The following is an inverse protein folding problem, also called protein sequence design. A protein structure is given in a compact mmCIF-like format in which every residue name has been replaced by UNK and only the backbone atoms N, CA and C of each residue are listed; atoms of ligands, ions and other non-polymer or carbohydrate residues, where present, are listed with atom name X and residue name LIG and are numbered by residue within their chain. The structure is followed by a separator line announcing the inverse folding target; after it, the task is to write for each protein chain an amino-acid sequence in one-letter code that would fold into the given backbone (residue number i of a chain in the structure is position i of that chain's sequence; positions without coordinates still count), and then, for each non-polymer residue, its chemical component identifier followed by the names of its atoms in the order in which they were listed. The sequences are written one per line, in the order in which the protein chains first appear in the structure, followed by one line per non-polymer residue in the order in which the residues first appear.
data_IF_926350323111
#
_entry.id   IF_926350323111
#
_cell.length_a   1.000
_cell.length_b   1.000
_cell.length_c   1.000
_cell.angle_alpha   90.00
_cell.angle_beta   90.00
_cell.angle_gamma   90.00
#
_symmetry.space_group_name_H-M   'P 1'
#
loop_
_entity.id
_entity.type
_entity.pdbx_description
1 polymer ?
#
# COMPACT_ATOMS: atom_id res chain seq x y z
N UNK A 1 -26.57 54.56 -5.85
CA UNK A 1 -25.78 54.02 -5.16
C UNK A 1 -25.52 52.46 -4.81
N UNK A 2 -25.46 51.66 -5.04
CA UNK A 2 -26.09 49.70 -4.93
C UNK A 2 -24.80 49.56 -4.57
N UNK A 3 -24.62 49.18 -3.48
CA UNK A 3 -23.34 47.97 -3.17
C UNK A 3 -23.36 46.82 -3.86
N UNK A 4 -22.86 46.62 -4.40
CA UNK A 4 -22.15 45.57 -4.78
C UNK A 4 -20.98 44.27 -3.80
N UNK A 5 -21.86 43.36 -3.12
CA UNK A 5 -21.79 42.37 -1.93
C UNK A 5 -20.43 41.74 -2.88
N UNK A 6 -19.65 41.91 -2.70
CA UNK A 6 -18.02 41.41 -3.09
C UNK A 6 -18.02 39.87 -2.58
N UNK A 7 -18.75 38.32 -2.96
CA UNK A 7 -18.79 37.28 -2.35
C UNK A 7 -17.20 36.66 -2.38
N UNK A 8 -16.58 36.56 -0.82
CA UNK A 8 -15.91 35.83 -0.29
C UNK A 8 -15.24 34.42 -0.69
N UNK A 9 -14.60 33.60 -1.57
CA UNK A 9 -14.62 32.40 -1.99
C UNK A 9 -14.65 31.77 -0.39
N UNK A 10 -15.22 31.07 -0.66
CA UNK A 10 -15.81 29.59 0.71
C UNK A 10 -14.29 28.58 0.30
N UNK A 11 -13.83 28.57 1.14
CA UNK A 11 -12.22 27.92 1.56
C UNK A 11 -12.33 26.47 1.79
N UNK A 12 -12.76 25.90 0.79
CA UNK A 12 -13.68 24.61 1.04
C UNK A 12 -12.36 24.07 2.08
N UNK A 13 -13.04 23.21 3.14
CA UNK A 13 -11.95 22.45 4.06
C UNK A 13 -11.88 21.27 3.21
N UNK A 14 -10.61 21.00 3.42
CA UNK A 14 -9.82 19.86 2.65
C UNK A 14 -10.43 19.01 4.24
N UNK A 15 -11.30 17.82 3.57
CA UNK A 15 -11.49 16.63 4.47
C UNK A 15 -10.51 15.84 4.81
N UNK A 16 -10.11 15.58 6.14
CA UNK A 16 -8.98 14.89 6.86
C UNK A 16 -9.14 13.80 5.89
N UNK A 17 -8.34 12.92 5.96
CA UNK A 17 -8.52 11.32 5.14
C UNK A 17 -8.95 10.71 6.34
N UNK A 18 -9.51 9.43 5.59
CA UNK A 18 -10.17 8.41 6.32
C UNK A 18 -9.03 7.69 7.38
N UNK A 19 -7.94 7.55 6.36
CA UNK A 19 -6.63 6.54 6.72
C UNK A 19 -6.03 6.81 5.96
N UNK A 20 -4.16 7.63 7.49
CA UNK A 20 -3.16 7.63 7.29
C UNK A 20 -2.05 7.01 7.76
N UNK A 21 -0.99 6.51 6.56
CA UNK A 21 0.23 6.30 7.14
C UNK A 21 1.40 7.35 7.33
N UNK A 22 1.69 8.05 7.59
CA UNK A 22 2.70 9.05 8.13
C UNK A 22 4.21 7.94 8.46
N UNK A 23 5.29 8.72 7.86
CA UNK A 23 6.43 8.23 7.64
C UNK A 23 6.93 7.04 8.31
N UNK A 24 5.90 5.66 7.51
CA UNK A 24 5.83 4.52 8.06
C UNK A 24 7.09 3.64 7.53
N UNK A 25 8.18 2.84 8.74
CA UNK A 25 8.96 1.68 8.54
C UNK A 25 9.16 0.95 8.96
N UNK A 26 9.47 -0.26 8.39
CA UNK A 26 9.47 -1.42 8.58
C UNK A 26 10.79 -2.44 7.85
N UNK A 27 11.10 -3.37 9.40
CA UNK A 27 12.18 -4.10 9.06
C UNK A 27 11.97 -5.36 9.24
N UNK A 28 12.18 -6.58 8.60
CA UNK A 28 12.07 -8.16 9.09
C UNK A 28 13.90 -8.13 9.08
N UNK A 29 13.48 -9.55 10.45
CA UNK A 29 14.83 -9.70 10.34
C UNK A 29 15.16 -11.50 10.52
N UNK A 30 15.87 -11.60 9.08
CA UNK A 30 15.62 -12.62 8.57
C UNK A 30 17.28 -13.37 8.61
N UNK A 31 17.36 -14.68 8.93
CA UNK A 31 18.80 -15.64 9.47
C UNK A 31 19.30 -15.56 8.17
N UNK A 32 20.59 -15.41 7.67
CA UNK A 32 21.44 -15.93 6.92
C UNK A 32 22.64 -16.52 7.63
N UNK A 33 23.15 -17.31 6.60
CA UNK A 33 24.15 -17.99 6.54
C UNK A 33 23.81 -19.92 7.30
N UNK A 34 24.53 -20.86 7.20
CA UNK A 34 24.06 -22.02 7.34
C UNK A 34 24.76 -22.24 8.67
N UNK A 35 23.74 -23.35 9.62
CA UNK A 35 24.58 -23.95 10.68
C UNK A 35 25.13 -22.76 12.22
N UNK A 36 25.88 -22.89 12.70
CA UNK A 36 26.16 -21.94 14.06
C UNK A 36 26.59 -20.52 13.33
N UNK A 37 26.81 -20.24 12.69
CA UNK A 37 26.98 -19.02 12.23
C UNK A 37 26.46 -18.17 11.29
N UNK A 38 25.29 -18.38 11.88
CA UNK A 38 23.58 -17.48 11.02
C UNK A 38 23.73 -16.42 11.76
N UNK A 39 23.67 -15.39 11.13
CA UNK A 39 23.58 -13.95 11.38
C UNK A 39 22.15 -13.27 10.97
N UNK A 40 21.66 -12.52 11.69
CA UNK A 40 20.62 -12.19 12.03
C UNK A 40 20.66 -10.28 10.59
N UNK A 41 20.00 -10.52 9.65
CA UNK A 41 20.32 -9.21 8.61
C UNK A 41 18.99 -8.70 8.75
N UNK A 42 18.68 -7.35 8.55
CA UNK A 42 17.99 -6.39 8.90
C UNK A 42 17.42 -6.23 6.89
N UNK A 43 15.76 -6.65 7.09
CA UNK A 43 15.70 -6.51 5.64
C UNK A 43 14.66 -5.23 5.89
N UNK A 44 14.97 -4.19 4.96
CA UNK A 44 14.14 -2.87 5.30
C UNK A 44 13.19 -2.72 4.17
N UNK A 45 11.89 -3.61 4.36
CA UNK A 45 11.07 -3.83 3.56
C UNK A 45 10.12 -2.13 3.31
N UNK A 46 9.86 -1.30 4.28
CA UNK A 46 9.11 0.24 3.80
C UNK A 46 10.13 1.15 4.65
N UNK A 47 10.40 1.96 4.41
CA UNK A 47 11.36 2.84 4.50
C UNK A 47 10.99 4.63 4.34
N UNK A 48 10.17 4.57 5.94
CA UNK A 48 9.84 6.61 5.14
C UNK A 48 8.46 6.85 4.30
N UNK A 49 7.68 5.64 4.30
CA UNK A 49 6.53 5.47 2.75
C UNK A 49 5.40 6.57 4.17
N UNK A 50 4.56 7.20 3.66
CA UNK A 50 3.77 8.33 3.53
C UNK A 50 2.24 8.27 2.83
N UNK A 51 1.45 7.50 3.34
CA UNK A 51 0.00 7.36 2.12
C UNK A 51 -1.37 7.93 2.71
N UNK A 52 -2.12 8.49 2.64
CA UNK A 52 -3.47 8.75 3.02
C UNK A 52 -4.81 8.82 1.69
N UNK A 53 -5.49 8.61 2.49
CA UNK A 53 -6.55 7.63 1.79
C UNK A 53 -7.72 8.64 2.15
N UNK A 54 -8.67 8.90 0.99
CA UNK A 54 -9.82 9.98 1.19
C UNK A 54 -11.25 8.99 0.93
N UNK A 55 -12.13 9.37 1.38
CA UNK A 55 -13.23 8.73 1.42
C UNK A 55 -13.63 9.07 -0.39
N UNK A 56 -14.01 8.06 -0.30
CA UNK A 56 -14.64 7.57 -2.23
C UNK A 56 -13.24 8.45 -3.22
N UNK A 57 -12.55 7.56 -2.47
CA UNK A 57 -11.01 7.82 -3.12
C UNK A 57 -10.34 6.40 -3.59
N UNK A 58 -9.31 6.32 -4.65
CA UNK A 58 -8.65 5.01 -4.90
C UNK A 58 -6.98 5.51 -4.98
N UNK A 59 -6.47 4.99 -4.32
CA UNK A 59 -5.32 5.42 -3.95
C UNK A 59 -4.40 4.22 -4.47
N UNK A 60 -3.70 3.52 -5.83
CA UNK A 60 -2.42 2.71 -6.19
C UNK A 60 -1.26 3.01 -5.72
N UNK A 61 -0.77 1.80 -5.41
CA UNK A 61 0.70 1.73 -4.62
C UNK A 61 0.89 0.80 -5.97
N UNK A 62 2.05 1.13 -6.57
CA UNK A 62 2.54 0.54 -7.97
C UNK A 62 4.02 0.07 -7.52
N UNK A 63 4.41 -0.64 -8.44
CA UNK A 63 6.00 -1.05 -8.54
C UNK A 63 6.42 -2.78 -8.66
N UNK A 64 7.53 -3.12 -9.08
CA UNK A 64 7.95 -3.86 -8.82
C UNK A 64 7.88 -5.24 -7.92
N UNK A 65 7.67 -6.65 -7.83
CA UNK A 65 7.60 -7.64 -7.23
C UNK A 65 8.98 -7.22 -5.64
N UNK A 66 8.04 -7.25 -4.42
CA UNK A 66 9.32 -7.48 -3.44
C UNK A 66 9.35 -6.03 -3.37
N UNK A 67 9.45 -4.46 -3.90
CA UNK A 67 9.16 -3.48 -3.57
C UNK A 67 8.37 -2.71 -2.54
N UNK A 68 8.24 -3.55 -1.36
CA UNK A 68 7.53 -3.12 -0.15
C UNK A 68 5.90 -2.89 -0.05
N UNK A 69 4.93 -2.97 -1.24
CA UNK A 69 3.50 -2.89 -1.53
C UNK A 69 2.70 -3.01 -0.09
N UNK A 70 2.37 -5.05 -0.36
CA UNK A 70 2.44 -5.52 0.50
C UNK A 70 2.30 -4.98 2.02
N UNK A 71 3.79 -4.75 2.20
CA UNK A 71 4.46 -4.53 3.43
C UNK A 71 3.56 -3.44 3.93
N UNK A 72 3.46 -2.29 3.17
CA UNK A 72 2.81 -1.16 3.39
C UNK A 72 1.21 -1.32 3.70
N UNK A 73 0.18 -2.03 3.06
CA UNK A 73 -0.85 -2.40 3.04
C UNK A 73 -1.08 -3.45 4.22
N UNK A 74 -0.17 -3.76 4.71
CA UNK A 74 -0.27 -4.80 6.27
C UNK A 74 -0.11 -3.90 7.12
N UNK A 75 0.69 -2.74 7.12
CA UNK A 75 1.13 -1.92 8.08
C UNK A 75 -0.47 -0.90 8.27
N UNK A 76 -0.81 -0.76 7.58
CA UNK A 76 -2.09 0.40 7.76
C UNK A 76 -3.54 -0.88 8.03
N UNK A 77 -3.04 -1.91 7.62
CA UNK A 77 -4.36 -2.94 8.31
C UNK A 77 -4.31 -3.13 9.80
N UNK A 78 -2.84 -3.00 10.12
CA UNK A 78 -2.31 -3.10 11.55
C UNK A 78 -2.01 -4.79 11.74
N UNK A 79 -1.75 -5.95 10.71
CA UNK A 79 -1.75 -7.20 10.83
C UNK A 79 -0.09 -7.24 11.09
N UNK A 80 0.16 -5.87 10.91
CA UNK A 80 2.28 -6.00 11.63
C UNK A 80 1.99 -4.33 12.04
N UNK A 81 3.16 -4.42 13.14
CA UNK A 81 3.39 -3.27 13.72
C UNK A 81 4.22 -2.29 13.33
N UNK A 82 4.50 -0.93 12.25
CA UNK A 82 5.94 -0.02 12.08
C UNK A 82 6.38 -0.28 13.11
N UNK A 83 8.10 -0.31 12.84
CA UNK A 83 8.69 0.12 13.61
C UNK A 83 9.50 1.60 13.86
N UNK A 84 9.03 2.38 13.00
CA UNK A 84 8.58 3.83 13.02
C UNK A 84 7.66 4.20 12.36
N UNK A 85 6.96 5.72 12.63
CA UNK A 85 6.04 6.02 11.61
C UNK A 85 4.12 6.05 12.63
N UNK A 86 3.55 6.14 12.19
CA UNK A 86 2.24 6.56 12.84
C UNK A 86 1.25 6.48 11.74
N UNK A 87 -0.16 5.64 12.20
CA UNK A 87 -1.06 5.38 11.67
C UNK A 87 -2.30 6.29 12.40
N UNK A 88 -3.17 6.68 11.52
CA UNK A 88 -4.42 7.57 12.04
C UNK A 88 -5.49 7.41 11.48
N UNK A 89 -6.47 7.24 11.79
CA UNK A 89 -7.36 7.16 11.74
C UNK A 89 -8.70 8.32 11.99
N UNK A 90 -9.32 8.78 10.68
CA UNK A 90 -10.08 10.19 11.51
C UNK A 90 -9.30 11.33 12.02
N UNK A 91 -7.72 11.39 11.64
CA UNK A 91 -6.87 11.94 12.12
C UNK A 91 -6.50 11.86 13.44
N UNK A 92 -6.69 11.07 14.38
CA UNK A 92 -6.52 10.27 15.19
C UNK A 92 -5.62 9.40 15.24
N UNK A 93 -3.97 9.30 15.97
CA UNK A 93 -3.40 8.19 16.26
C UNK A 93 -4.18 7.02 16.74
N UNK A 94 -3.88 5.39 16.08
CA UNK A 94 -4.20 4.83 16.70
C UNK A 94 -3.01 3.98 16.98
N UNK A 95 -2.93 3.50 18.42
CA UNK A 95 -2.01 3.30 19.59
C UNK A 95 -2.34 1.90 19.66
N UNK A 96 -1.52 0.86 20.28
CA UNK A 96 -1.60 0.21 20.86
C UNK A 96 -1.70 -1.24 19.73
N UNK A 97 -2.76 -2.35 20.29
CA UNK A 97 -3.01 -3.53 19.45
C UNK A 97 -3.61 -3.33 18.47
N UNK A 98 -4.36 -3.61 17.47
CA UNK A 98 -5.37 -4.08 16.59
C UNK A 98 -6.61 -4.08 17.15
N UNK A 99 -8.11 -3.09 17.22
CA UNK A 99 -8.66 -3.48 18.14
C UNK A 99 -9.63 -4.06 17.23
N UNK A 100 -10.68 -4.70 17.93
CA UNK A 100 -12.08 -5.03 16.73
C UNK A 100 -13.07 -4.01 16.50
N UNK A 101 -12.77 -2.71 16.66
CA UNK A 101 -13.59 -1.65 16.64
C UNK A 101 -12.56 -1.08 15.06
N UNK A 102 -11.40 -1.08 15.31
CA UNK A 102 -10.31 -0.71 13.66
C UNK A 102 -10.54 -1.74 13.00
N UNK A 103 -10.69 -2.98 13.07
CA UNK A 103 -10.88 -4.22 12.15
C UNK A 103 -11.90 -4.00 11.28
N UNK A 104 -13.20 -3.47 12.35
CA UNK A 104 -14.52 -3.17 11.92
C UNK A 104 -14.44 -2.35 10.84
N UNK A 105 -13.71 -0.88 10.67
CA UNK A 105 -13.21 0.11 9.67
C UNK A 105 -12.25 -0.47 8.37
N UNK A 106 -11.08 -1.07 8.74
CA UNK A 106 -10.35 -0.99 8.30
C UNK A 106 -9.88 -2.69 7.36
N UNK A 107 -11.00 -2.79 6.40
CA UNK A 107 -10.79 -4.42 6.01
C UNK A 107 -9.21 -4.74 4.80
N UNK A 108 -8.81 -5.89 4.80
CA UNK A 108 -8.07 -6.44 3.75
C UNK A 108 -7.95 -7.54 2.73
N UNK A 109 -8.05 -7.18 1.55
CA UNK A 109 -8.24 -8.24 0.38
C UNK A 109 -7.16 -8.51 0.49
N UNK A 110 -6.94 -9.91 0.33
CA UNK A 110 -5.42 -10.64 0.00
C UNK A 110 -5.43 -11.26 -1.46
N UNK A 111 -4.25 -11.00 -1.88
CA UNK A 111 -3.76 -11.55 -2.99
C UNK A 111 -4.21 -13.15 -3.86
N UNK A 112 -4.10 -13.91 -2.28
CA UNK A 112 -4.60 -15.40 -3.03
C UNK A 112 -6.26 -15.40 -2.14
N UNK A 113 -7.31 -15.56 -3.15
CA UNK A 113 -8.15 -16.00 -2.45
C UNK A 113 -8.59 -17.46 -2.35
N UNK A 114 -7.44 -18.11 -2.92
CA UNK A 114 -7.71 -19.69 -2.34
C UNK A 114 -7.35 -20.14 -1.16
N UNK A 115 -5.97 -19.34 -0.67
CA UNK A 115 -5.78 -19.73 0.87
C UNK A 115 -6.71 -18.66 1.87
N UNK A 116 -7.49 -17.52 1.34
CA UNK A 116 -8.44 -17.13 2.17
C UNK A 116 -9.93 -17.37 2.83
N UNK A 117 -10.09 -18.29 1.69
CA UNK A 117 -11.50 -19.25 1.94
C UNK A 117 -11.15 -20.46 2.53
N UNK A 118 -11.65 -21.22 3.89
CA UNK A 118 -11.25 -22.33 4.11
C UNK A 118 -12.25 -23.21 3.22
N UNK A 119 -11.56 -24.29 2.26
CA UNK A 119 -12.19 -24.77 1.54
C UNK A 119 -13.35 -25.92 2.43
N UNK A 120 -12.96 -26.49 3.57
CA UNK A 120 -14.20 -27.38 4.11
C UNK A 120 -15.35 -26.74 4.87
N UNK A 121 -15.65 -25.46 4.26
CA UNK A 121 -16.68 -24.66 4.37
C UNK A 121 -17.62 -24.41 3.54
N UNK A 122 -18.86 -23.90 3.62
CA UNK A 122 -20.00 -23.61 2.17
C UNK A 122 -19.48 -21.92 2.22
N UNK A 123 -19.87 -21.40 0.96
CA UNK A 123 -20.24 -19.49 0.82
C UNK A 123 -20.60 -18.81 2.21
N UNK A 124 -21.51 -19.46 2.39
CA UNK A 124 -22.67 -19.06 3.68
C UNK A 124 -22.10 -18.92 4.94
N UNK A 125 -21.14 -20.16 5.51
CA UNK A 125 -19.78 -19.73 6.65
C UNK A 125 -19.01 -18.46 6.68
N UNK A 126 -18.24 -18.44 5.11
CA UNK A 126 -17.84 -17.49 4.98
C UNK A 126 -18.25 -15.89 5.49
N UNK A 127 -19.54 -15.42 4.77
CA UNK A 127 -19.95 -14.17 5.26
C UNK A 127 -21.20 -14.52 6.45
N UNK A 128 -21.58 -15.39 6.83
CA UNK A 128 -22.15 -15.54 8.22
C UNK A 128 -21.23 -15.01 9.49
N UNK A 129 -19.58 -15.73 9.75
CA UNK A 129 -18.94 -15.62 10.67
C UNK A 129 -18.82 -14.05 11.14
N UNK A 130 -18.33 -13.34 9.74
CA UNK A 130 -18.23 -11.96 10.46
C UNK A 130 -19.24 -10.98 10.64
N UNK A 131 -20.20 -11.46 10.19
CA UNK A 131 -21.62 -10.73 10.81
C UNK A 131 -22.09 -10.84 11.94
N UNK A 132 -21.63 -11.99 12.58
CA UNK A 132 -22.28 -12.64 13.84
C UNK A 132 -20.85 -11.91 15.00
N UNK A 133 -19.60 -11.85 14.43
CA UNK A 133 -18.51 -11.74 15.35
C UNK A 133 -18.46 -10.19 15.55
N UNK A 134 -19.82 -9.47 14.44
CA UNK A 134 -19.21 -8.00 14.75
C UNK A 134 -21.31 -7.59 15.21
N UNK A 135 -21.62 -8.53 15.36
CA UNK A 135 -22.97 -8.21 15.51
C UNK A 135 -23.45 -7.52 14.85
N UNK A 136 -23.35 -7.51 13.22
CA UNK A 136 -23.71 -6.38 12.18
C UNK A 136 -25.73 -6.76 11.85
N UNK A 137 -25.65 -8.05 11.94
CA UNK A 137 -26.84 -9.01 11.30
C UNK A 137 -28.13 -8.60 12.70
N UNK A 138 -28.41 -7.93 12.50
CA UNK A 138 -29.93 -7.06 13.73
C UNK A 138 -30.96 -7.87 13.28
N UNK A 139 -31.43 -8.87 12.08
CA UNK A 139 -32.54 -9.01 11.71
C UNK A 139 -31.72 -10.55 11.09
N UNK A 140 -32.80 -11.02 9.79
CA UNK A 140 -32.47 -12.40 9.00
C UNK A 140 -31.09 -12.21 8.66
N UNK A 141 -30.28 -13.14 9.11
CA UNK A 141 -28.61 -13.16 8.42
C UNK A 141 -28.48 -13.49 6.92
N UNK A 142 -29.71 -14.63 6.73
CA UNK A 142 -30.11 -15.17 5.55
C UNK A 142 -30.02 -13.89 4.55
N UNK A 143 -30.96 -13.06 4.87
CA UNK A 143 -31.03 -11.64 3.92
C UNK A 143 -29.97 -10.97 3.53
N UNK A 144 -29.26 -10.92 4.46
CA UNK A 144 -27.61 -10.16 4.58
C UNK A 144 -26.51 -10.78 4.26
N UNK A 145 -26.81 -11.68 3.90
CA UNK A 145 -25.91 -13.28 2.93
C UNK A 145 -26.16 -12.71 2.08
N UNK A 146 -27.56 -12.91 1.20
CA UNK A 146 -27.89 -12.35 -0.21
C UNK A 146 -27.85 -11.14 -0.40
N UNK A 147 -27.76 -9.97 0.28
CA UNK A 147 -27.43 -8.74 0.11
C UNK A 147 -26.01 -8.44 -0.18
N UNK A 148 -24.94 -8.98 0.74
CA UNK A 148 -23.44 -9.40 0.51
C UNK A 148 -23.19 -10.04 -1.08
N UNK A 149 -23.98 -10.85 -1.44
CA UNK A 149 -23.42 -11.66 -2.91
C UNK A 149 -23.96 -10.52 -3.93
N UNK A 150 -25.64 -10.13 -3.80
CA UNK A 150 -25.40 -9.25 -4.78
C UNK A 150 -24.67 -8.23 -4.77
N UNK A 151 -23.91 -7.40 -3.74
CA UNK A 151 -23.17 -6.53 -3.95
C UNK A 151 -21.82 -6.64 -4.75
N UNK A 152 -21.27 -8.04 -4.68
CA UNK A 152 -20.35 -8.55 -5.42
C UNK A 152 -20.46 -8.92 -6.69
N UNK A 153 -21.96 -9.17 -7.42
CA UNK A 153 -22.65 -9.17 -8.49
C UNK A 153 -22.50 -10.93 -8.44
N UNK A 154 -22.86 -11.88 -7.34
CA UNK A 154 -22.91 -12.92 -7.44
C UNK A 154 -24.49 -13.16 -7.24
N UNK A 155 -24.71 -13.09 -8.62
CA UNK A 155 -26.94 -12.91 -8.82
C UNK A 155 -26.75 -13.98 -9.36
N UNK A 156 -28.15 -15.07 -9.25
CA UNK A 156 -29.15 -15.26 -8.09
C UNK A 156 -28.12 -15.62 -6.77
N UNK A 157 -27.99 -15.25 -5.71
CA UNK A 157 -27.39 -15.85 -4.29
C UNK A 157 -27.68 -16.99 -3.95
N UNK A 158 -28.91 -17.26 -4.68
CA UNK A 158 -28.94 -19.03 -4.64
C UNK A 158 -28.26 -19.95 -4.66
N UNK A 159 -27.91 -19.49 -6.21
CA UNK A 159 -26.57 -20.72 -7.30
C UNK A 159 -25.32 -20.49 -5.58
N UNK A 160 -24.58 -19.63 -5.26
CA UNK A 160 -24.06 -19.38 -4.69
C UNK A 160 -23.39 -19.95 -3.08
N UNK A 161 -24.43 -19.51 -2.33
CA UNK A 161 -24.27 -19.46 -0.52
C UNK A 161 -23.78 -21.22 -0.46
N UNK A 162 -24.69 -22.01 -1.19
CA UNK A 162 -24.45 -23.57 -0.86
C UNK A 162 -23.25 -23.83 -1.39
N UNK A 163 -22.29 -23.33 -2.11
CA UNK A 163 -21.27 -23.93 -2.90
C UNK A 163 -20.08 -23.93 -1.79
N UNK A 164 -19.05 -24.65 -1.79
CA UNK A 164 -17.90 -24.41 -1.48
C UNK A 164 -16.85 -24.01 -2.46
N UNK A 165 -15.69 -23.09 -1.71
CA UNK A 165 -14.91 -22.56 -2.49
C UNK A 165 -14.43 -23.50 -3.81
N UNK A 166 -13.86 -24.54 -3.72
CA UNK A 166 -13.56 -25.78 -4.75
C UNK A 166 -14.33 -25.37 -6.33
N UNK A 167 -15.85 -25.54 -6.03
CA UNK A 167 -16.69 -25.49 -6.64
C UNK A 167 -16.81 -23.72 -7.28
N UNK A 168 -16.43 -22.89 -7.31
CA UNK A 168 -16.47 -21.78 -7.50
C UNK A 168 -15.08 -21.27 -8.71
N UNK A 169 -15.33 -20.51 -9.75
CA UNK A 169 -14.48 -20.30 -10.34
C UNK A 169 -13.31 -18.73 -9.61
N UNK A 170 -12.09 -18.88 -10.40
CA UNK A 170 -11.37 -17.98 -9.64
C UNK A 170 -11.73 -16.45 -9.53
N UNK A 171 -12.65 -15.64 -10.41
CA UNK A 171 -13.16 -14.47 -10.15
C UNK A 171 -14.78 -14.51 -8.86
N UNK A 172 -15.15 -15.67 -9.41
CA UNK A 172 -16.16 -16.02 -8.05
C UNK A 172 -15.64 -15.96 -6.82
N UNK A 173 -14.76 -16.95 -6.58
CA UNK A 173 -13.73 -17.12 -5.13
C UNK A 173 -13.41 -15.46 -4.72
N UNK A 174 -12.78 -15.01 -5.56
CA UNK A 174 -12.46 -13.52 -4.91
C UNK A 174 -13.56 -12.39 -5.17
N UNK A 175 -14.72 -12.49 -5.82
CA UNK A 175 -15.82 -11.78 -5.21
C UNK A 175 -16.34 -12.19 -3.74
N UNK A 176 -16.54 -13.24 -3.27
CA UNK A 176 -16.92 -13.92 -2.10
C UNK A 176 -15.91 -13.33 -0.91
N UNK A 177 -14.87 -13.39 -1.10
CA UNK A 177 -13.71 -12.72 -0.46
C UNK A 177 -13.67 -11.52 -0.59
N UNK A 178 -14.02 -10.66 -1.36
CA UNK A 178 -14.07 -9.43 -1.20
C UNK A 178 -16.04 -9.19 -0.24
N UNK A 179 -16.67 -9.50 -0.54
CA UNK A 179 -18.08 -9.82 0.20
C UNK A 179 -17.66 -9.91 1.72
N UNK A 180 -17.15 -11.14 1.80
CA UNK A 180 -16.34 -11.54 3.41
C UNK A 180 -15.98 -10.15 4.02
N UNK A 181 -15.15 -9.34 3.43
CA UNK A 181 -14.42 -7.93 4.20
C UNK A 181 -15.75 -6.87 3.85
N UNK A 182 -16.71 -6.86 3.24
CA UNK A 182 -17.99 -6.30 3.18
C UNK A 182 -18.79 -6.10 4.06
N UNK A 183 -18.89 -7.35 4.81
CA UNK A 183 -19.87 -8.06 5.36
C UNK A 183 -19.77 -6.89 7.21
N UNK A 184 -18.71 -6.48 7.30
CA UNK A 184 -18.96 -5.88 8.64
C UNK A 184 -18.85 -4.54 8.36
N UNK A 185 -18.95 -3.62 6.85
CA UNK A 185 -19.63 -2.49 6.23
C UNK A 185 -18.40 -1.75 6.57
N UNK A 186 -16.32 -1.52 6.29
CA UNK A 186 -16.05 -0.91 6.79
C UNK A 186 -15.93 0.31 5.96
N UNK A 187 -14.82 1.41 6.07
CA UNK A 187 -14.88 2.56 5.14
C UNK A 187 -13.70 2.60 4.92
N UNK A 188 -12.79 1.73 4.96
CA UNK A 188 -11.27 1.52 4.28
C UNK A 188 -11.36 0.03 4.08
N UNK A 189 -10.98 -0.15 2.67
CA UNK A 189 -10.43 -1.73 1.62
C UNK A 189 -8.84 -1.22 1.57
N UNK A 190 -8.44 -2.16 2.10
CA UNK A 190 -7.21 -2.66 1.18
C UNK A 190 -7.34 -3.67 0.79
N UNK A 191 -6.45 -3.73 -0.97
CA UNK A 191 -7.07 -4.69 -1.73
C UNK A 191 -5.07 -4.60 -2.44
N UNK A 192 -4.88 -5.78 -1.92
CA UNK A 192 -3.47 -6.45 -2.09
C UNK A 192 -3.44 -7.15 -3.18
N UNK A 193 -3.31 -6.72 -4.43
CA UNK A 193 -3.17 -7.73 -5.02
C UNK A 193 -4.55 -8.51 -6.21
N UNK A 194 -5.97 -7.73 -5.80
CA UNK A 194 -6.92 -8.55 -5.99
C UNK A 194 -7.10 -9.25 -7.57
N UNK A 195 -6.19 -8.40 -8.44
CA UNK A 195 -6.91 -9.34 -9.71
C UNK A 195 -5.78 -10.05 -10.24
N UNK A 196 -4.55 -10.09 -9.63
CA UNK A 196 -3.03 -10.82 -10.03
C UNK A 196 -3.32 -12.39 -10.48
N UNK A 197 -4.24 -12.76 -10.09
CA UNK A 197 -4.07 -14.44 -10.22
C UNK A 197 -5.49 -14.13 -11.11
N UNK A 198 -6.64 -13.40 -11.81
CA UNK A 198 -7.43 -13.74 -12.89
C UNK A 198 -7.28 -13.61 -13.80
N UNK A 199 -7.83 -14.20 -14.64
CA UNK A 199 -8.02 -14.17 -16.33
C UNK A 199 -8.20 -12.63 -16.65
N UNK A 200 -7.99 -11.94 -17.74
CA UNK A 200 -7.71 -11.04 -18.32
C UNK A 200 -9.29 -10.69 -17.98
N UNK A 201 -10.06 -11.44 -18.91
CA UNK A 201 -11.78 -11.10 -18.89
C UNK A 201 -11.61 -10.93 -17.53
N UNK A 202 -11.56 -11.79 -16.84
CA UNK A 202 -12.69 -11.76 -15.26
C UNK A 202 -11.88 -10.67 -14.42
N UNK A 203 -11.02 -9.94 -14.74
CA UNK A 203 -10.28 -8.75 -13.88
C UNK A 203 -10.73 -7.84 -14.05
N UNK A 204 -11.30 -7.01 -15.07
CA UNK A 204 -11.65 -6.08 -15.35
C UNK A 204 -13.15 -6.35 -14.50
N UNK A 205 -13.80 -6.94 -14.03
CA UNK A 205 -15.24 -7.43 -13.50
C UNK A 205 -14.91 -6.74 -12.05
N UNK A 206 -13.64 -7.79 -11.82
CA UNK A 206 -13.42 -7.14 -9.95
C UNK A 206 -13.31 -5.72 -9.88
N UNK A 207 -11.94 -5.11 -10.97
CA UNK A 207 -11.71 -3.49 -10.95
C UNK A 207 -13.35 -2.82 -10.79
N UNK A 208 -14.17 -3.05 -11.81
CA UNK A 208 -15.44 -2.36 -11.97
C UNK A 208 -16.14 -2.49 -10.46
N UNK A 209 -16.02 -3.81 -9.59
CA UNK A 209 -16.83 -3.87 -8.68
C UNK A 209 -15.92 -2.90 -7.54
N UNK A 210 -15.07 -2.76 -7.30
CA UNK A 210 -13.87 -1.97 -6.66
C UNK A 210 -14.14 -0.45 -7.30
N UNK A 211 -14.64 -0.31 -8.32
CA UNK A 211 -15.29 1.54 -8.99
C UNK A 211 -16.47 1.60 -8.16
N UNK A 212 -17.06 0.76 -8.41
CA UNK A 212 -18.68 0.91 -7.66
C UNK A 212 -18.73 0.98 -6.63
N UNK A 213 -18.00 0.20 -5.51
CA UNK A 213 -17.82 0.17 -3.45
C UNK A 213 -17.00 1.77 -3.42
N UNK A 214 -16.26 2.27 -4.26
CA UNK A 214 -15.44 3.44 -4.23
C UNK A 214 -16.59 4.48 -4.27
N UNK A 215 -17.83 4.55 -5.31
CA UNK A 215 -18.73 5.27 -6.04
C UNK A 215 -20.24 5.26 -5.55
N UNK A 216 -20.46 4.29 -4.69
CA UNK A 216 -21.51 4.39 -4.35
C UNK A 216 -21.85 4.51 -2.26
N UNK A 217 -20.37 3.85 -2.05
CA UNK A 217 -20.53 3.56 -0.82
C UNK A 217 -19.24 4.27 -0.23
N UNK A 218 -18.78 5.44 -0.85
CA UNK A 218 -17.68 6.25 -0.90
C UNK A 218 -16.59 5.66 0.15
N UNK A 219 -16.56 4.28 -0.15
CA UNK A 219 -15.14 4.10 0.41
C UNK A 219 -14.11 4.18 0.12
N UNK A 220 -12.57 4.71 0.84
CA UNK A 220 -11.74 4.78 0.71
C UNK A 220 -10.96 3.36 0.21
N UNK A 221 -10.14 3.45 -0.86
CA UNK A 221 -9.58 1.90 -1.06
C UNK A 221 -7.84 2.55 -1.95
N UNK A 222 -7.16 1.42 -0.96
CA UNK A 222 -5.61 1.05 -1.41
C UNK A 222 -5.89 0.24 -2.28
N UNK A 223 -5.41 0.00 -3.30
CA UNK A 223 -5.19 -0.69 -4.46
C UNK A 223 -3.33 -0.94 -4.57
N UNK A 224 -3.01 -2.07 -4.31
CA UNK A 224 -1.97 -2.44 -4.42
C UNK A 224 -1.63 -3.33 -5.95
N UNK A 225 -0.67 -3.27 -6.68
CA UNK A 225 -0.65 -3.61 -7.63
C UNK A 225 0.65 -3.72 -8.39
N UNK A 226 1.20 -4.72 -9.02
CA UNK A 226 2.22 -4.45 -10.32
C UNK A 226 2.09 -3.64 -11.22
N UNK A 227 0.89 -3.64 -11.94
CA UNK A 227 0.38 -3.47 -13.58
C UNK A 227 -0.12 -2.18 -13.26
N UNK A 228 0.63 -0.69 -13.78
CA UNK A 228 0.31 0.36 -13.77
C UNK A 228 -0.85 0.51 -14.75
N UNK A 229 -1.50 -0.37 -15.82
CA UNK A 229 -2.85 -0.25 -16.62
C UNK A 229 -3.68 -0.11 -15.46
N UNK A 230 -3.47 -0.80 -14.94
CA UNK A 230 -4.96 -1.43 -13.85
C UNK A 230 -4.68 -0.05 -12.88
N UNK A 231 -4.15 0.14 -12.51
CA UNK A 231 -3.76 1.41 -11.57
C UNK A 231 -4.29 2.43 -12.26
N UNK A 232 -3.95 2.92 -13.81
CA UNK A 232 -4.59 4.41 -13.77
C UNK A 232 -5.87 3.91 -14.65
N UNK A 233 -6.38 2.78 -14.51
CA UNK A 233 -7.89 2.71 -14.84
C UNK A 233 -9.17 2.92 -13.23
N UNK A 234 -8.44 2.26 -12.52
CA UNK A 234 -9.23 2.40 -11.21
C UNK A 234 -8.83 3.55 -10.03
N UNK A 235 -7.88 4.40 -9.77
CA UNK A 235 -6.92 4.69 -9.24
C UNK A 235 -6.87 6.44 -9.67
N UNK A 236 -7.20 7.31 -8.96
CA UNK A 236 -7.74 8.70 -8.63
C UNK A 236 -5.99 9.02 -8.54
N UNK A 237 -5.27 8.08 -7.57
CA UNK A 237 -3.92 8.80 -7.24
C UNK A 237 -2.76 7.30 -7.46
N UNK A 238 -1.74 7.52 -8.19
CA UNK A 238 -1.03 6.54 -8.04
C UNK A 238 0.49 6.87 -7.64
N UNK A 239 1.18 5.88 -6.66
CA UNK A 239 1.98 6.13 -5.92
C UNK A 239 2.91 5.51 -5.93
N UNK A 240 3.79 5.28 -6.75
CA UNK A 240 5.05 4.36 -7.28
C UNK A 240 5.76 3.79 -6.27
N UNK A 241 6.35 2.81 -5.91
CA UNK A 241 7.32 2.12 -4.66
C UNK A 241 8.18 1.33 -5.14
N UNK A 242 9.71 1.40 -4.79
CA UNK A 242 11.03 1.41 -5.47
C UNK A 242 11.81 0.73 -4.21
N UNK A 243 12.17 -0.62 -4.23
CA UNK A 243 12.69 -1.12 -2.72
C UNK A 243 12.54 -0.43 -1.55
N UNK A 244 11.54 -0.29 -1.04
CA UNK A 244 10.87 0.01 -0.06
C UNK A 244 10.79 1.47 0.47
N UNK A 245 10.59 2.80 -0.97
CA UNK A 245 10.67 3.81 -0.58
C UNK A 245 9.44 4.41 -1.61
N UNK A 246 9.26 5.07 -1.42
CA UNK A 246 7.97 6.33 -2.54
C UNK A 246 9.16 6.81 -3.22
N UNK A 247 9.35 6.79 -4.55
CA UNK A 247 9.78 7.43 -5.31
C UNK A 247 8.82 8.54 -6.34
N UNK A 248 7.64 8.41 -6.51
CA UNK A 248 6.87 9.64 -7.07
C UNK A 248 5.22 9.42 -6.79
N UNK A 249 4.91 10.15 -6.49
CA UNK A 249 3.00 10.13 -6.41
C UNK A 249 2.32 11.44 -6.87
N UNK A 250 1.68 10.80 -8.10
CA UNK A 250 0.63 12.20 -8.60
C UNK A 250 -0.79 11.56 -8.55
N UNK A 251 -1.76 12.29 -9.30
CA UNK A 251 -2.91 12.09 -9.78
C UNK A 251 -2.84 11.10 -11.12
N UNK A 252 -3.47 9.81 -11.24
CA UNK A 252 -3.00 8.39 -12.39
C UNK A 252 -2.96 8.85 -13.78
N UNK A 253 -3.99 10.04 -14.38
CA UNK A 253 -3.22 10.41 -15.55
C UNK A 253 -2.20 11.54 -15.59
N UNK A 254 -1.99 12.25 -15.17
CA UNK A 254 -0.65 13.05 -14.94
C UNK A 254 0.92 12.35 -14.90
N UNK A 255 0.61 10.99 -13.50
CA UNK A 255 1.45 10.59 -13.47
C UNK A 255 1.75 9.27 -15.30
N UNK A 256 0.81 8.74 -15.66
CA UNK A 256 1.05 7.85 -16.26
C UNK A 256 1.07 8.58 -17.77
N UNK A 257 0.98 10.15 -17.65
CA UNK A 257 1.55 11.01 -19.31
C UNK A 257 2.48 11.71 -19.02
N UNK A 258 2.95 12.21 -17.61
CA UNK A 258 4.21 13.02 -17.53
C UNK A 258 4.95 12.23 -16.40
N UNK A 259 5.42 11.28 -16.49
CA UNK A 259 6.34 10.20 -15.44
C UNK A 259 7.45 11.22 -15.48
N UNK A 260 7.66 11.75 -13.94
CA UNK A 260 8.98 12.32 -13.58
C UNK A 260 10.24 11.45 -12.91
N UNK A 261 10.05 10.17 -12.47
CA UNK A 261 11.38 9.52 -11.63
C UNK A 261 11.35 8.62 -13.13
N UNK A 262 12.66 8.41 -13.11
CA UNK A 262 13.40 7.56 -14.29
C UNK A 262 12.54 5.71 -14.38
N UNK A 263 12.19 5.94 -13.00
CA UNK A 263 11.86 3.97 -12.71
C UNK A 263 10.63 4.13 -13.17
N UNK A 264 9.52 5.41 -13.23
CA UNK A 264 7.94 5.18 -13.32
C UNK A 264 7.93 5.23 -14.91
N UNK A 265 9.39 5.72 -15.44
CA UNK A 265 9.24 5.90 -16.68
C UNK A 265 9.25 4.45 -17.32
N UNK A 266 10.34 3.16 -16.76
CA UNK A 266 10.49 1.83 -16.65
C UNK A 266 9.73 1.54 -16.70
N UNK A 267 8.49 1.81 -15.58
CA UNK A 267 7.22 0.61 -15.45
C UNK A 267 6.45 1.30 -16.91
N UNK A 268 6.49 2.41 -17.16
CA UNK A 268 5.60 2.55 -18.30
C UNK A 268 5.87 2.05 -19.32
N UNK A 269 7.16 2.15 -20.00
CA UNK A 269 7.65 1.00 -21.52
C UNK A 269 7.39 -0.18 -21.15
N UNK A 270 7.95 -0.90 -19.95
CA UNK A 270 7.62 -2.09 -20.14
C UNK A 270 6.42 -3.01 -20.28
N UNK A 271 5.02 -1.78 -19.50
CA UNK A 271 3.70 -1.99 -19.57
C UNK A 271 3.49 -1.88 -21.03
N UNK A 272 3.02 -2.88 -21.93
CA UNK A 272 2.49 -3.67 -23.34
C UNK A 272 1.10 -2.19 -23.42
N UNK A 273 1.46 -1.28 -23.93
CA UNK A 273 0.31 -0.18 -24.37
C UNK A 273 0.32 -0.71 -25.77
N UNK A 274 -0.53 -0.86 -26.66
CA UNK A 274 -0.87 -1.44 -28.32
C UNK A 274 -0.46 0.17 -29.27
N UNK A 275 -1.21 1.17 -28.61
CA UNK A 275 -1.30 2.22 -28.92
C UNK A 275 -0.25 3.23 -28.59
N UNK A 276 0.53 2.86 -27.74
CA UNK A 276 1.92 3.40 -27.84
C UNK A 276 3.39 3.08 -28.22
N UNK A 277 3.15 2.46 -29.30
CA UNK A 277 3.97 1.87 -30.01
C UNK A 277 5.81 2.54 -30.87
N UNK A 278 5.58 3.87 -29.76
CA UNK A 278 6.46 5.10 -30.26
C UNK A 278 7.88 5.24 -29.23
N UNK A 279 7.29 4.93 -27.76
CA UNK A 279 8.01 5.65 -26.97
C UNK A 279 9.31 4.46 -26.99
N UNK A 280 10.74 4.72 -27.14
CA UNK A 280 12.08 3.95 -26.89
C UNK A 280 11.64 3.25 -25.30
N UNK A 281 12.07 1.78 -25.52
CA UNK A 281 12.24 1.08 -24.49
C UNK A 281 13.47 2.00 -23.33
N UNK A 282 13.26 2.36 -22.76
CA UNK A 282 14.52 2.35 -21.61
C UNK A 282 15.39 1.62 -20.87
N UNK A 283 16.23 1.38 -21.43
CA UNK A 283 17.16 0.35 -21.20
C UNK A 283 17.84 0.13 -19.43
N UNK A 284 16.53 0.05 -18.57
CA UNK A 284 16.98 -0.31 -17.15
C UNK A 284 17.61 -1.50 -17.22
N UNK A 285 19.08 -1.85 -17.57
CA UNK A 285 19.47 -2.92 -17.09
C UNK A 285 19.80 -3.52 -15.39
N UNK A 286 19.43 -5.01 -15.00
CA UNK A 286 20.05 -5.26 -14.27
C UNK A 286 18.41 -6.16 -13.14
N UNK A 287 18.73 -7.02 -12.13
CA UNK A 287 17.47 -7.04 -11.35
C UNK A 287 17.66 -5.48 -10.15
N UNK A 288 16.36 -5.74 -9.61
CA UNK A 288 15.93 -5.46 -8.57
C UNK A 288 16.58 -5.26 -7.29
N UNK A 289 17.26 -4.14 -6.68
CA UNK A 289 18.09 -4.08 -5.51
C UNK A 289 17.77 -5.01 -4.29
N UNK A 290 18.74 -5.73 -3.74
CA UNK A 290 18.33 -6.60 -2.27
C UNK A 290 17.90 -5.70 -1.18
N UNK A 291 17.19 -5.87 -0.84
CA UNK A 291 16.19 -5.34 0.34
C UNK A 291 17.19 -5.43 1.79
N UNK A 292 18.52 -6.33 1.74
CA UNK A 292 19.10 -6.97 3.08
C UNK A 292 20.39 -5.70 2.68
N UNK A 293 20.65 -4.97 1.64
CA UNK A 293 21.36 -4.19 1.56
C UNK A 293 21.12 -3.19 0.21
N UNK A 294 20.38 -2.21 0.61
CA UNK A 294 19.73 -1.41 -0.62
C UNK A 294 21.08 -0.72 -0.67
N UNK A 295 20.94 -0.45 -2.07
CA UNK A 295 22.33 0.95 -2.63
C UNK A 295 22.20 2.01 -1.72
N UNK A 296 23.41 2.64 -1.28
CA UNK A 296 22.83 4.17 -0.73
C UNK A 296 22.67 5.11 -1.91
N UNK A 297 22.14 6.45 -0.86
CA UNK A 297 21.24 7.33 -2.07
C UNK A 297 20.15 6.98 -2.98
N UNK A 298 20.10 7.37 -3.57
CA UNK A 298 19.10 6.75 -4.75
C UNK A 298 18.85 5.42 -5.16
N UNK A 299 18.03 4.83 -4.36
CA UNK A 299 17.97 2.91 -4.62
C UNK A 299 18.02 2.51 -6.05
N UNK A 300 17.69 3.51 -6.97
CA UNK A 300 17.37 3.37 -8.42
C UNK A 300 18.49 3.66 -9.26
N UNK A 301 19.55 4.73 -8.30
CA UNK A 301 20.72 4.67 -9.14
C UNK A 301 21.15 3.99 -9.57
N UNK A 302 21.79 2.45 -9.84
CA UNK A 302 22.29 1.34 -9.83
C UNK A 302 21.99 1.12 -11.95
N UNK A 303 20.45 1.38 -11.70
CA UNK A 303 19.48 1.45 -13.38
C UNK A 303 19.17 2.15 -13.65
N UNK A 304 19.52 3.55 -13.07
CA UNK A 304 18.96 4.67 -14.07
C UNK A 304 19.95 4.84 -15.25
N UNK A 305 19.50 5.15 -16.11
CA UNK A 305 19.96 5.83 -17.14
C UNK A 305 20.87 7.36 -16.91
N UNK A 306 20.39 8.10 -15.78
CA UNK A 306 20.35 9.27 -15.66
C UNK A 306 20.85 9.63 -14.28
N UNK A 307 21.74 8.42 -14.01
CA UNK A 307 22.11 8.56 -12.73
C UNK A 307 23.46 9.90 -12.76
N UNK A 308 23.49 10.26 -11.39
CA UNK A 308 24.64 11.33 -11.34
C UNK A 308 25.39 10.79 -10.20
N UNK A 309 26.77 11.59 -10.03
CA UNK A 309 27.52 10.99 -8.68
C UNK A 309 26.53 11.38 -7.39
N UNK A 310 26.02 12.53 -7.11
CA UNK A 310 25.23 12.39 -5.84
C UNK A 310 24.50 11.22 -5.51
N UNK A 311 23.48 10.82 -7.02
CA UNK A 311 23.08 10.08 -6.54
C UNK A 311 23.20 8.24 -5.88
N UNK A 312 24.33 8.46 -6.03
CA UNK A 312 25.07 7.13 -5.28
C UNK A 312 25.06 7.57 -3.70
N UNK A 313 25.39 8.62 -3.40
CA UNK A 313 25.94 8.94 -1.91
C UNK A 313 24.84 9.67 -1.05
N UNK A 314 23.79 10.68 -1.82
CA UNK A 314 22.95 10.96 -0.91
C UNK A 314 21.52 10.46 -1.42
N UNK A 315 20.56 10.60 -0.51
CA UNK A 315 19.02 9.88 -1.07
C UNK A 315 18.16 11.27 -1.35
N UNK A 316 17.68 11.46 -2.72
CA UNK A 316 16.78 12.63 -3.10
C UNK A 316 16.12 13.17 -2.42
N UNK A 317 15.85 14.28 -1.98
CA UNK A 317 14.41 14.93 -1.33
C UNK A 317 13.31 14.25 -2.38
N UNK A 318 12.03 14.54 -1.80
CA UNK A 318 10.67 14.65 -2.36
C UNK A 318 10.76 16.02 -2.39
N UNK A 319 10.41 16.41 -4.29
CA UNK A 319 10.26 17.66 -4.64
C UNK A 319 8.77 17.61 -5.54
N UNK A 320 8.28 18.93 -4.99
CA UNK A 320 6.82 18.89 -6.43
C UNK A 320 7.13 19.21 -7.35
N UNK A 321 6.71 18.63 -7.96
CA UNK A 321 6.92 18.65 -9.85
C UNK A 321 5.59 19.33 -10.55
N UNK A 322 4.85 19.78 -10.12
CA UNK A 322 3.49 20.04 -10.19
C UNK A 322 2.16 20.13 -9.52
N UNK A 323 1.12 20.78 -8.99
CA UNK A 323 0.59 20.34 -8.12
C UNK A 323 0.16 18.84 -7.88
N UNK A 324 -0.19 18.05 -6.32
CA UNK A 324 -0.33 16.89 -6.39
C UNK A 324 0.67 16.44 -7.01
N UNK A 325 1.16 16.34 -7.94
CA UNK A 325 2.44 15.45 -8.45
C UNK A 325 4.07 16.07 -7.83
N UNK A 326 4.46 14.59 -7.05
CA UNK A 326 6.00 14.66 -6.46
C UNK A 326 6.87 13.83 -6.68
N UNK A 327 7.96 13.89 -6.48
CA UNK A 327 9.59 12.84 -7.17
C UNK A 327 10.68 12.87 -6.31
N UNK A 328 10.54 11.66 -6.03
CA UNK A 328 11.96 11.91 -5.36
C UNK A 328 13.31 11.45 -6.09
N UNK A 329 13.76 12.58 -6.88
CA UNK A 329 14.93 12.35 -7.39
C UNK A 329 15.71 13.46 -7.82
N UNK A 330 16.91 13.57 -7.94
CA UNK A 330 17.72 14.53 -7.87
C UNK A 330 17.61 15.66 -9.53
N UNK A 331 17.18 14.67 -10.33
CA UNK A 331 16.82 15.64 -11.94
C UNK A 331 16.09 16.99 -11.61
N UNK A 332 15.44 16.47 -10.26
CA UNK A 332 14.22 17.49 -10.24
C UNK A 332 14.70 18.57 -9.34
N UNK A 333 16.00 18.54 -8.54
CA UNK A 333 16.55 19.40 -7.54
C UNK A 333 17.27 20.29 -8.65
N UNK A 334 17.11 21.86 -8.23
CA UNK A 334 18.29 22.77 -8.58
C UNK A 334 19.37 22.17 -8.39
N UNK A 335 20.41 22.84 -9.29
CA UNK A 335 21.92 22.74 -9.35
C UNK A 335 22.54 23.29 -8.49
N UNK A 336 21.76 24.33 -7.69
CA UNK A 336 22.52 25.02 -6.91
C UNK A 336 22.46 24.46 -5.17
N UNK A 337 21.65 23.40 -5.30
CA UNK A 337 20.80 22.37 -3.87
C UNK A 337 21.20 21.21 -4.01
N UNK A 338 21.90 20.67 -5.31
CA UNK A 338 22.39 19.51 -5.28
C UNK A 338 24.00 19.70 -4.13
N UNK A 339 24.53 20.36 -3.72
CA UNK A 339 25.92 20.59 -3.55
C UNK A 339 25.77 20.74 -1.71
N UNK A 340 24.66 20.79 -1.59
CA UNK A 340 24.40 20.84 0.05
C UNK A 340 24.25 19.47 0.88
N UNK A 341 25.65 18.95 1.56
CA UNK A 341 25.73 17.88 2.56
C UNK A 341 25.90 18.23 3.54
N UNK A 342 25.23 18.72 4.05
CA UNK A 342 25.28 19.26 5.43
C UNK A 342 23.83 19.59 5.83
N UNK A 343 22.97 18.61 6.54
CA UNK A 343 22.23 18.66 7.69
C UNK A 343 21.45 17.64 7.86
N UNK A 344 21.55 16.56 8.26
CA UNK A 344 20.73 15.13 8.99
C UNK A 344 21.85 14.16 9.06
N UNK A 345 22.82 14.01 10.06
CA UNK A 345 23.21 13.08 10.65
C UNK A 345 22.96 13.06 11.91
N UNK A 346 22.05 13.16 12.67
CA UNK A 346 21.59 12.72 13.98
C UNK A 346 21.96 11.28 14.06
N UNK A 347 23.18 11.21 14.97
CA UNK A 347 23.98 9.98 15.41
C UNK A 347 22.86 9.01 16.65
N UNK A 348 22.52 7.75 16.15
CA UNK A 348 21.86 7.47 16.33
C UNK A 348 22.93 6.48 17.72
N UNK A 349 22.74 6.65 18.96
CA UNK A 349 23.14 7.11 20.40
C UNK A 349 23.41 5.37 20.23
N UNK A 350 24.57 4.57 19.95
CA UNK A 350 24.45 3.18 20.55
C UNK A 350 25.30 3.31 21.77
N UNK A 351 24.57 3.37 22.93
CA UNK A 351 25.26 3.51 24.10
C UNK A 351 24.13 2.51 25.27
N UNK A 352 23.81 1.29 24.89
CA UNK A 352 23.38 0.78 26.01
C UNK A 352 24.28 -1.22 26.02
N UNK A 353 25.22 -0.72 26.12
CA UNK A 353 26.16 -2.34 25.97
C UNK A 353 27.42 -2.11 27.05
N UNK A 354 27.41 -1.02 28.18
CA UNK A 354 28.41 -1.31 29.15
C UNK A 354 28.19 -0.99 30.69
N UNK A 355 26.82 -1.49 31.10
CA UNK A 355 26.47 -1.38 32.61
C UNK A 355 26.52 -2.65 33.18
N UNK A 356 26.63 -3.68 32.30
CA UNK A 356 26.35 -5.00 33.30
C UNK A 356 27.71 -5.86 33.62
N UNK A 357 28.67 -5.06 33.59
CA UNK A 357 30.20 -5.90 33.81
C UNK A 357 30.51 -5.44 34.91
N UNK A 358 30.15 -4.60 36.08
CA UNK A 358 30.67 -4.53 37.47
C UNK A 358 29.91 -4.56 38.52
N UNK A 359 29.54 -5.75 38.86
CA UNK A 359 28.83 -6.16 40.41
C UNK A 359 29.36 -7.74 40.62
N UNK A 360 30.44 -7.81 40.36
CA UNK A 360 30.96 -9.60 41.11
C UNK A 360 32.60 -9.43 41.47
N UNK A 361 32.75 -8.17 41.98
CA UNK A 361 34.16 -8.37 43.00
C UNK A 361 34.34 -7.84 44.21
N UNK A 362 33.80 -8.16 45.32
CA UNK A 362 33.85 -7.90 46.51
C UNK A 362 33.36 -8.02 47.63
N UNK A 363 33.47 -9.29 48.36
CA UNK A 363 32.42 -9.61 49.76
C UNK A 363 33.14 -10.71 50.26
N UNK A 364 34.72 -11.19 50.69
CA UNK A 364 35.03 -11.97 51.42
C UNK A 364 35.64 -11.44 52.40
N UNK A 365 34.82 -11.68 53.85
CA UNK A 365 35.83 -11.52 54.80
C UNK A 365 34.73 -11.18 56.46
N UNK A 366 34.32 -12.00 57.14
CA UNK A 366 34.23 -11.83 58.39
C UNK A 366 32.83 -12.52 59.26
#
# INVERSE_FOLDING_TARGET
MTAVAVDTPTTTAVASPVLEGRNLSKRFWVRRGRGPLTRRVGLRAVDGVSVSLDAGKVVAVVGESGSGKTTVARLLARIITPESGQILLDGDVVRGKRTRKYASQVQMVFQDPFSSLNPVHRVRYHLVRPLRIHHIAGGNVDDAVSDLLQRVALSPPDQYVEKFPHELSGGQRQRVAIARTLAVRPRVLLADEPVSMLDVSVRLGVLNLLADLRDREHMAILYVTHDIASARYLADRIVVMYAGQMVESAPSVELTDRPAHPYTQLLLSAAADPDRATRPALAGSGAPPSLLAPPSGCRFHPRCPHAMDICSRVAPPSVDIAPAHSAACWLHVDAADRHTPEAQSEPHTTDRETALQKSSAGGTGG
#
